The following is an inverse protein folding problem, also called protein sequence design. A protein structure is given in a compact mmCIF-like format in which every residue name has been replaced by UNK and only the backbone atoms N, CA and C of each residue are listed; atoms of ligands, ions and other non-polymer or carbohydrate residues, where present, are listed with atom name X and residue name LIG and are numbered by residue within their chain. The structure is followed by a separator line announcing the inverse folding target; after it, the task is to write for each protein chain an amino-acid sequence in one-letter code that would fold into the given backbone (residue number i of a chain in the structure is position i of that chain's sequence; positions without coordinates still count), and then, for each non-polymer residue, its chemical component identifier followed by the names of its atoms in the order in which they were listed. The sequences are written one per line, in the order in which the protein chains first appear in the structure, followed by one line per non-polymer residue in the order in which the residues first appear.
data_IF_727584823699
#
_entry.id   IF_727584823699
#
_cell.length_a   1.000
_cell.length_b   1.000
_cell.length_c   1.000
_cell.angle_alpha   90.00
_cell.angle_beta   90.00
_cell.angle_gamma   90.00
#
_symmetry.space_group_name_H-M   'P 1'
#
loop_
_entity.id
_entity.type
_entity.pdbx_description
1 polymer ?
#
# COMPACT_ATOMS: atom_id res chain seq x y z
N UNK A 1 14.07 24.47 3.32
CA UNK A 1 13.36 23.38 3.83
C UNK A 1 13.08 22.69 4.68
N UNK A 2 14.28 21.58 4.46
CA UNK A 2 14.55 20.48 5.59
C UNK A 2 15.53 21.79 7.09
N UNK A 3 16.47 22.07 6.53
CA UNK A 3 16.85 23.34 7.51
C UNK A 3 15.81 23.90 8.40
N UNK A 4 14.97 24.44 7.73
CA UNK A 4 13.75 25.46 8.03
C UNK A 4 12.91 24.18 8.75
N UNK A 5 12.63 22.92 8.30
CA UNK A 5 11.47 21.77 9.19
C UNK A 5 12.41 22.22 10.28
N UNK A 6 13.70 21.70 10.65
CA UNK A 6 14.59 21.77 11.60
C UNK A 6 14.64 22.16 12.93
N UNK A 7 14.98 23.80 11.93
CA UNK A 7 15.01 24.45 12.93
C UNK A 7 13.73 24.90 13.91
N UNK A 8 12.32 24.77 13.02
CA UNK A 8 11.00 24.63 13.97
C UNK A 8 10.81 24.27 14.77
N UNK A 9 10.93 22.44 14.43
CA UNK A 9 11.44 21.24 15.52
C UNK A 9 11.82 21.93 16.64
N UNK A 10 13.44 21.76 16.58
CA UNK A 10 13.93 22.86 17.79
C UNK A 10 13.87 24.05 18.08
N UNK A 11 13.20 24.80 17.85
CA UNK A 11 12.07 25.94 18.41
C UNK A 11 11.06 25.45 19.31
N UNK A 12 10.40 24.39 18.88
CA UNK A 12 8.84 24.18 19.64
C UNK A 12 9.44 22.76 20.89
N UNK A 13 10.62 22.11 20.28
CA UNK A 13 11.37 21.32 21.59
C UNK A 13 11.31 22.49 22.50
N UNK A 14 11.64 23.88 22.91
CA UNK A 14 11.90 24.88 23.76
C UNK A 14 10.57 25.27 24.35
N UNK A 15 9.37 25.38 23.65
CA UNK A 15 8.35 25.76 24.37
C UNK A 15 7.11 24.96 24.67
N UNK A 16 7.45 23.77 24.65
CA UNK A 16 7.12 22.46 25.09
C UNK A 16 5.74 21.71 24.27
N UNK A 17 5.50 21.85 22.95
CA UNK A 17 4.35 22.11 22.52
C UNK A 17 4.26 20.54 21.42
N UNK A 18 5.49 19.83 21.57
CA UNK A 18 5.75 18.83 20.43
C UNK A 18 4.86 17.33 20.70
N UNK A 19 3.89 17.57 19.78
CA UNK A 19 2.97 16.18 19.57
C UNK A 19 1.45 15.91 19.20
N UNK A 20 1.00 17.65 18.70
CA UNK A 20 -0.26 17.61 18.59
C UNK A 20 -0.53 18.06 17.22
N UNK A 21 -1.33 16.82 16.48
CA UNK A 21 -1.54 16.34 15.36
C UNK A 21 -1.80 17.84 14.26
N UNK A 22 -1.57 19.05 14.93
CA UNK A 22 -1.58 20.00 13.57
C UNK A 22 -0.15 20.19 13.52
N UNK A 23 0.79 19.87 14.09
CA UNK A 23 2.48 20.09 13.86
C UNK A 23 2.76 20.49 12.56
N UNK A 24 2.66 19.29 11.79
CA UNK A 24 2.61 18.89 10.44
C UNK A 24 1.83 20.17 9.56
N UNK A 25 0.72 20.27 10.02
CA UNK A 25 -0.02 20.85 9.10
C UNK A 25 0.18 22.24 8.87
N UNK A 26 0.51 23.13 10.38
CA UNK A 26 1.20 24.16 10.28
C UNK A 26 2.52 24.35 10.00
N UNK A 27 3.63 23.00 9.97
CA UNK A 27 4.88 23.31 9.37
C UNK A 27 4.38 23.39 7.97
N UNK A 28 3.67 22.62 7.36
CA UNK A 28 3.61 22.63 6.08
C UNK A 28 3.26 23.78 5.40
N UNK A 29 1.85 24.30 5.93
CA UNK A 29 1.24 25.81 5.49
C UNK A 29 2.34 26.85 5.57
N UNK A 30 3.21 27.30 6.55
CA UNK A 30 4.62 27.77 7.22
C UNK A 30 5.00 28.11 5.59
N UNK A 31 5.20 26.70 4.91
CA UNK A 31 6.14 25.83 3.74
C UNK A 31 5.20 26.49 2.46
N UNK A 32 4.13 26.36 2.90
CA UNK A 32 3.31 26.77 1.64
C UNK A 32 3.06 28.07 1.63
N UNK A 33 3.34 28.81 2.96
CA UNK A 33 3.21 30.89 3.48
C UNK A 33 4.55 31.39 2.71
N UNK A 34 5.82 31.16 2.46
CA UNK A 34 6.60 31.17 2.04
C UNK A 34 7.18 30.67 0.28
N UNK A 35 6.20 30.43 0.24
CA UNK A 35 5.96 30.02 -1.15
C UNK A 35 5.01 30.10 -2.21
N UNK A 36 3.54 31.29 -1.45
CA UNK A 36 2.48 31.41 -1.95
C UNK A 36 2.39 32.94 -2.14
N UNK A 37 3.46 33.59 -2.90
CA UNK A 37 3.44 35.17 -3.38
C UNK A 37 2.85 35.29 -5.03
N UNK A 38 2.37 34.07 -5.78
CA UNK A 38 2.01 34.25 -7.46
C UNK A 38 1.19 33.16 -7.55
N UNK A 39 -0.44 33.94 -8.00
CA UNK A 39 -0.84 33.06 -8.55
C UNK A 39 -0.65 32.21 -9.49
N UNK A 40 -0.40 30.98 -9.50
CA UNK A 40 -0.05 29.89 -10.71
C UNK A 40 -0.93 29.32 -11.87
N UNK A 41 -1.43 29.35 -12.59
CA UNK A 41 -1.73 28.52 -14.00
C UNK A 41 -1.68 27.18 -13.64
N UNK A 42 -2.63 26.02 -14.15
CA UNK A 42 -2.70 24.72 -14.27
C UNK A 42 -0.85 24.29 -14.72
N UNK A 43 0.09 23.47 -14.00
CA UNK A 43 0.89 22.94 -14.58
C UNK A 43 0.86 21.74 -15.56
N UNK A 44 1.54 22.30 -16.98
CA UNK A 44 1.39 20.94 -17.22
C UNK A 44 2.62 19.49 -17.02
N UNK A 45 1.73 18.11 -17.38
CA UNK A 45 2.62 16.98 -16.73
C UNK A 45 3.80 16.76 -16.66
N UNK A 46 4.63 17.78 -17.70
CA UNK A 46 6.64 17.72 -17.59
C UNK A 46 6.55 18.65 -16.58
N UNK A 47 6.21 19.32 -16.19
CA UNK A 47 6.23 20.11 -14.69
C UNK A 47 6.10 19.74 -13.68
N UNK A 48 5.37 18.39 -13.49
CA UNK A 48 4.88 17.87 -12.86
C UNK A 48 6.11 17.02 -12.25
N UNK A 49 6.59 16.47 -12.95
CA UNK A 49 7.74 15.45 -12.89
C UNK A 49 8.64 16.19 -12.50
N UNK A 50 9.23 17.60 -12.91
CA UNK A 50 10.61 18.36 -12.75
C UNK A 50 10.49 19.64 -11.59
N UNK A 51 10.92 18.82 -10.11
CA UNK A 51 11.19 19.05 -9.06
C UNK A 51 10.60 20.14 -8.24
N UNK A 52 9.03 19.73 -8.28
CA UNK A 52 8.38 20.33 -7.36
C UNK A 52 8.23 19.98 -6.46
N UNK A 53 8.42 20.23 -5.20
CA UNK A 53 8.25 19.74 -3.65
C UNK A 53 6.85 20.75 -3.40
N UNK A 54 6.17 20.16 -3.46
CA UNK A 54 4.71 21.25 -2.50
C UNK A 54 3.53 20.07 -1.73
N UNK A 55 3.04 20.48 -1.10
CA UNK A 55 1.72 19.96 -0.50
C UNK A 55 0.49 20.35 -1.30
N UNK A 56 -0.53 19.32 -1.48
CA UNK A 56 -1.96 20.28 -2.22
C UNK A 56 -2.84 19.63 -1.49
N UNK A 57 -4.01 20.09 -0.94
CA UNK A 57 -4.86 19.77 -0.31
C UNK A 57 -6.35 19.41 -0.77
N UNK A 58 -6.94 18.40 -0.55
CA UNK A 58 -8.15 18.08 -1.09
C UNK A 58 -9.58 17.75 0.00
N UNK A 59 -10.51 18.21 -0.33
CA UNK A 59 -11.51 18.08 0.55
C UNK A 59 -12.08 16.93 -0.23
N UNK A 60 -11.77 15.89 1.07
CA UNK A 60 -12.61 14.46 0.62
C UNK A 60 -14.11 14.53 1.53
N UNK A 61 -14.87 13.59 0.39
CA UNK A 61 -16.52 13.36 0.77
C UNK A 61 -16.28 13.04 2.31
N UNK A 62 -17.06 13.20 2.99
CA UNK A 62 -17.57 13.07 4.46
C UNK A 62 -16.90 14.39 5.07
N UNK A 63 -15.95 15.25 4.83
CA UNK A 63 -15.59 16.74 5.12
C UNK A 63 -13.94 15.91 6.03
N UNK A 64 -13.73 15.28 5.47
CA UNK A 64 -12.19 15.09 5.82
C UNK A 64 -11.10 15.87 4.86
N UNK A 65 -10.06 16.18 5.46
CA UNK A 65 -9.54 16.80 4.61
C UNK A 65 -7.76 15.82 4.28
N UNK A 66 -7.97 15.78 3.16
CA UNK A 66 -6.34 14.91 2.54
C UNK A 66 -5.37 15.66 2.07
N UNK A 67 -4.40 15.03 2.37
CA UNK A 67 -2.94 16.35 1.78
C UNK A 67 -2.36 15.11 0.98
N UNK A 68 -2.08 15.61 -0.14
CA UNK A 68 -1.65 15.16 -1.22
C UNK A 68 0.31 15.44 -1.28
N UNK A 69 0.81 14.54 -0.32
CA UNK A 69 2.45 15.33 -0.83
C UNK A 69 3.43 14.96 -1.64
N UNK A 70 3.92 15.75 -2.84
CA UNK A 70 4.65 15.30 -3.93
C UNK A 70 6.07 16.10 -3.54
N UNK A 71 6.99 15.41 -4.06
CA UNK A 71 8.44 15.48 -3.83
C UNK A 71 9.05 14.48 -3.48
N UNK A 72 10.18 14.13 -3.50
CA UNK A 72 11.06 12.69 -3.08
C UNK A 72 11.34 13.05 -1.23
N UNK A 73 11.90 14.33 -1.52
CA UNK A 73 12.55 14.87 0.05
C UNK A 73 11.31 14.60 1.25
N UNK A 74 10.07 14.87 0.82
CA UNK A 74 8.93 14.90 1.62
C UNK A 74 8.21 13.48 1.50
N UNK A 75 7.83 12.87 0.41
CA UNK A 75 7.71 11.83 0.99
C UNK A 75 8.52 10.72 1.95
N UNK A 76 10.08 11.22 1.53
CA UNK A 76 10.75 10.15 2.17
C UNK A 76 10.92 11.02 4.22
N UNK A 77 10.42 12.00 4.22
CA UNK A 77 10.33 12.69 5.58
C UNK A 77 9.45 12.26 6.19
N UNK A 78 8.01 11.70 5.12
CA UNK A 78 6.61 10.74 5.76
C UNK A 78 6.45 9.47 6.27
N UNK A 79 7.38 8.83 4.79
CA UNK A 79 7.33 6.80 4.99
C UNK A 79 8.74 6.56 5.60
N UNK A 80 9.64 7.56 5.96
CA UNK A 80 10.92 6.94 6.85
C UNK A 80 11.26 7.53 7.73
N UNK A 81 11.77 9.46 7.68
CA UNK A 81 12.23 10.03 8.43
C UNK A 81 11.01 10.07 10.24
N UNK A 82 9.83 10.63 9.30
CA UNK A 82 8.65 10.62 10.38
C UNK A 82 7.67 9.57 10.99
N UNK A 83 7.98 8.45 10.43
CA UNK A 83 6.92 7.73 10.18
C UNK A 83 6.39 6.58 11.37
N UNK A 84 6.58 7.35 12.37
CA UNK A 84 6.17 7.33 14.00
C UNK A 84 4.90 7.79 13.89
N UNK A 85 4.95 8.96 13.28
CA UNK A 85 3.82 10.07 13.43
C UNK A 85 2.71 9.47 12.40
N UNK A 86 3.10 8.73 11.45
CA UNK A 86 2.49 8.64 9.82
C UNK A 86 1.94 7.28 10.27
N UNK A 87 1.86 6.68 11.28
CA UNK A 87 1.94 5.06 11.26
C UNK A 87 0.77 4.20 10.60
N UNK A 88 -0.52 4.81 10.85
CA UNK A 88 -1.71 4.79 10.68
C UNK A 88 -2.20 4.94 9.26
N UNK A 89 -2.65 3.67 8.97
CA UNK A 89 -3.52 4.03 7.32
C UNK A 89 -5.13 4.31 7.75
N UNK A 90 -5.60 4.88 6.62
CA UNK A 90 -7.08 5.34 6.41
C UNK A 90 -7.44 3.66 5.94
N UNK A 91 -8.60 3.04 6.41
CA UNK A 91 -8.96 2.10 6.12
C UNK A 91 -9.90 2.24 4.92
N UNK A 92 -9.41 2.08 3.54
CA UNK A 92 -10.20 2.17 2.15
C UNK A 92 -11.53 1.34 2.00
N UNK A 93 -11.12 -0.14 2.85
CA UNK A 93 -12.44 -0.96 2.53
C UNK A 93 -12.70 -1.60 4.36
N UNK A 94 -13.50 -1.26 4.07
CA UNK A 94 -14.56 -2.47 5.73
C UNK A 94 -14.62 -3.56 5.28
N UNK A 95 -14.22 -4.31 6.16
CA UNK A 95 -13.84 -5.53 6.12
C UNK A 95 -14.85 -6.70 7.40
N UNK A 96 -15.40 -7.63 6.97
CA UNK A 96 -15.92 -8.00 8.28
C UNK A 96 -14.81 -9.19 8.95
N UNK A 97 -15.23 -9.00 10.32
CA UNK A 97 -14.00 -10.49 11.06
C UNK A 97 -14.28 -11.77 10.35
N UNK A 98 -13.32 -12.73 10.71
CA UNK A 98 -11.85 -11.60 11.07
C UNK A 98 -10.74 -10.61 10.12
N UNK A 99 -11.43 -10.56 8.68
CA UNK A 99 -10.74 -10.09 8.11
C UNK A 99 -10.56 -7.70 8.64
N UNK A 100 -11.59 -7.73 8.92
CA UNK A 100 -11.28 -6.38 9.83
C UNK A 100 -9.95 -6.14 10.72
N UNK A 101 -8.97 -7.36 11.07
CA UNK A 101 -8.35 -7.41 11.87
C UNK A 101 -6.93 -7.51 11.33
N UNK A 102 -7.07 -7.63 9.68
CA UNK A 102 -6.12 -7.57 9.08
C UNK A 102 -4.14 -6.58 9.44
N UNK A 103 -3.36 -7.23 9.23
CA UNK A 103 -2.27 -6.07 9.45
C UNK A 103 -2.78 -5.01 8.85
N UNK A 104 -3.14 -4.69 7.56
CA UNK A 104 -3.20 -3.47 6.68
C UNK A 104 -4.41 -2.24 7.08
N UNK A 105 -4.83 -2.58 8.66
CA UNK A 105 -5.83 -2.19 9.29
C UNK A 105 -6.05 -1.45 10.21
N UNK A 106 -4.78 -2.65 11.14
CA UNK A 106 -4.28 -2.16 12.36
C UNK A 106 -3.63 -0.89 12.76
N UNK A 107 -4.02 -0.70 14.07
CA UNK A 107 -3.40 0.99 14.15
C UNK A 107 -2.44 1.09 15.40
N UNK A 108 -1.38 2.04 15.60
CA UNK A 108 -0.84 1.95 16.58
C UNK A 108 0.31 1.18 17.16
N UNK A 109 0.31 1.01 18.18
CA UNK A 109 1.19 0.03 18.79
C UNK A 109 1.02 -1.39 18.18
N UNK A 110 -0.54 -1.64 18.47
CA UNK A 110 -1.26 -2.93 17.80
C UNK A 110 -0.60 -3.29 16.82
N UNK A 111 -0.64 -2.65 15.64
CA UNK A 111 -0.23 -3.07 14.30
C UNK A 111 1.59 -2.99 14.27
N UNK A 112 1.98 -2.24 15.32
CA UNK A 112 3.40 -2.92 15.27
C UNK A 112 3.93 -4.29 16.06
N UNK A 113 3.20 -4.29 17.08
CA UNK A 113 3.18 -5.65 17.51
C UNK A 113 2.93 -7.22 16.44
N UNK A 114 2.20 -6.39 16.20
CA UNK A 114 1.65 -7.91 15.02
C UNK A 114 2.69 -7.81 13.53
N UNK A 115 3.24 -6.49 13.55
CA UNK A 115 3.95 -6.33 12.33
C UNK A 115 5.38 -6.99 12.46
N UNK A 116 5.56 -7.11 13.75
CA UNK A 116 7.15 -7.49 14.70
C UNK A 116 6.92 -9.38 14.16
N UNK A 117 5.85 -9.38 14.83
CA UNK A 117 5.60 -11.27 14.66
C UNK A 117 5.56 -11.78 13.11
N UNK A 118 4.94 -10.52 12.00
CA UNK A 118 4.89 -11.22 10.96
C UNK A 118 6.15 -11.27 9.89
N UNK A 119 7.23 -9.80 10.17
CA UNK A 119 8.17 -9.20 9.16
C UNK A 119 8.96 -10.50 9.43
N UNK A 120 9.52 -11.31 10.22
CA UNK A 120 10.27 -12.28 10.36
C UNK A 120 10.13 -13.59 9.19
N UNK A 121 8.92 -13.66 8.50
CA UNK A 121 8.33 -14.31 7.87
C UNK A 121 8.74 -14.27 6.32
N UNK A 122 9.25 -13.51 6.30
CA UNK A 122 9.71 -12.41 4.69
C UNK A 122 11.31 -12.52 4.82
N UNK A 123 11.69 -13.14 5.77
CA UNK A 123 13.35 -12.79 5.33
C UNK A 123 13.88 -13.58 4.32
N UNK A 124 15.17 -13.24 3.51
CA UNK A 124 15.60 -13.65 2.42
C UNK A 124 15.28 -15.28 2.41
N UNK A 125 16.07 -15.56 3.56
CA UNK A 125 16.06 -17.05 3.93
C UNK A 125 14.48 -18.17 3.63
N UNK A 126 14.26 -17.20 4.58
CA UNK A 126 12.42 -17.81 4.28
C UNK A 126 11.88 -17.51 2.73
N UNK A 127 11.60 -16.79 2.28
CA UNK A 127 11.73 -16.80 0.72
C UNK A 127 12.47 -17.51 -0.28
N UNK A 128 13.43 -17.72 0.23
CA UNK A 128 14.35 -19.29 -0.82
C UNK A 128 13.61 -20.32 -0.36
N UNK A 129 12.81 -20.62 0.47
CA UNK A 129 12.32 -21.72 0.76
C UNK A 129 10.73 -21.54 0.06
N UNK A 130 10.17 -20.51 -0.45
CA UNK A 130 8.80 -20.38 -0.55
C UNK A 130 9.22 -20.98 -2.13
N UNK A 131 10.55 -20.62 -2.72
CA UNK A 131 10.53 -21.02 -4.01
C UNK A 131 10.09 -22.68 -4.79
N UNK A 132 10.07 -23.30 -4.07
CA UNK A 132 9.96 -24.82 -5.03
C UNK A 132 8.31 -24.81 -4.87
N UNK A 133 7.67 -23.98 -3.94
CA UNK A 133 5.89 -23.73 -4.46
C UNK A 133 5.70 -22.69 -5.49
N UNK A 134 6.10 -21.90 -5.76
CA UNK A 134 5.89 -20.77 -6.44
C UNK A 134 6.09 -21.38 -8.20
N UNK A 135 7.70 -22.45 -8.21
CA UNK A 135 7.82 -23.22 -9.63
C UNK A 135 7.03 -24.34 -10.05
N UNK A 136 6.57 -24.61 -9.00
CA UNK A 136 5.08 -26.08 -9.09
C UNK A 136 4.29 -25.46 -9.55
N UNK A 137 3.65 -24.03 -9.12
CA UNK A 137 2.59 -23.10 -9.66
C UNK A 137 2.85 -22.70 -11.29
N UNK A 138 4.25 -22.45 -11.24
CA UNK A 138 4.65 -21.73 -12.60
C UNK A 138 4.21 -22.70 -13.58
N UNK A 139 4.71 -23.95 -13.52
CA UNK A 139 4.58 -25.33 -14.43
C UNK A 139 3.01 -25.80 -15.31
N UNK A 140 2.18 -25.24 -13.74
CA UNK A 140 0.73 -25.27 -13.75
C UNK A 140 0.29 -24.42 -14.60
N UNK A 141 0.77 -23.38 -14.47
CA UNK A 141 0.78 -22.46 -15.53
C UNK A 141 0.91 -22.30 -16.79
N UNK A 142 2.21 -23.04 -17.23
CA UNK A 142 2.45 -23.13 -18.43
C UNK A 142 1.94 -24.08 -19.36
N UNK A 143 1.31 -24.85 -18.26
CA UNK A 143 0.58 -26.29 -19.24
C UNK A 143 -0.75 -25.57 -19.29
N UNK A 144 -1.65 -24.86 -18.63
CA UNK A 144 -2.64 -24.21 -18.89
C UNK A 144 -2.35 -23.40 -20.00
N UNK A 145 -1.50 -22.67 -20.30
CA UNK A 145 -1.39 -21.77 -21.58
C UNK A 145 -0.91 -22.45 -22.88
N UNK A 146 0.00 -23.70 -23.03
CA UNK A 146 0.59 -24.55 -24.06
C UNK A 146 -1.78 -24.96 -24.21
N UNK A 147 -2.19 -25.64 -23.47
CA UNK A 147 -3.32 -26.29 -23.74
C UNK A 147 -4.30 -24.96 -24.60
N UNK A 148 -4.65 -23.59 -24.05
CA UNK A 148 -5.56 -22.78 -24.06
C UNK A 148 -4.93 -22.54 -26.02
N UNK A 149 -3.12 -22.35 -26.25
CA UNK A 149 -2.62 -22.26 -27.11
C UNK A 149 -2.89 -23.58 -28.27
N UNK A 150 -3.42 -24.36 -28.13
CA UNK A 150 -3.56 -25.88 -28.77
C UNK A 150 -4.66 -25.73 -29.22
N UNK A 151 -5.57 -25.23 -28.23
CA UNK A 151 -7.10 -24.67 -28.90
C UNK A 151 -6.99 -23.35 -29.62
N UNK A 152 -6.05 -23.06 -29.64
CA UNK A 152 -6.56 -21.02 -29.92
C UNK A 152 -7.61 -20.40 -29.55
N UNK A 153 -7.99 -20.93 -28.31
CA UNK A 153 -8.52 -20.19 -27.21
C UNK A 153 -8.26 -18.61 -26.44
N UNK A 154 -9.12 -17.76 -26.90
CA UNK A 154 -8.60 -16.56 -26.10
C UNK A 154 -8.45 -16.58 -24.53
N UNK A 155 -7.11 -15.82 -24.12
CA UNK A 155 -6.83 -15.76 -22.16
C UNK A 155 -7.49 -14.58 -21.85
N UNK A 156 -8.19 -14.65 -20.92
CA UNK A 156 -8.50 -13.43 -19.98
C UNK A 156 -7.07 -13.27 -18.88
N UNK A 157 -6.10 -12.27 -18.73
CA UNK A 157 -5.16 -12.55 -18.50
C UNK A 157 -5.27 -11.93 -17.08
N UNK A 158 -5.69 -10.66 -17.06
CA UNK A 158 -6.22 -10.26 -15.43
C UNK A 158 -6.64 -11.53 -14.62
N UNK A 159 -7.65 -12.34 -14.96
CA UNK A 159 -7.89 -13.86 -14.47
C UNK A 159 -7.14 -14.47 -14.29
N UNK A 160 -6.49 -15.16 -15.03
CA UNK A 160 -5.50 -15.93 -14.86
C UNK A 160 -3.94 -15.63 -14.16
N UNK A 161 -3.75 -14.78 -14.21
CA UNK A 161 -2.79 -13.65 -13.26
C UNK A 161 -3.60 -14.23 -11.61
N UNK A 162 -4.45 -13.57 -11.85
CA UNK A 162 -5.33 -13.59 -10.22
C UNK A 162 -5.24 -15.06 -9.69
N UNK A 163 -5.67 -15.89 -10.65
CA UNK A 163 -5.81 -17.44 -10.27
C UNK A 163 -4.45 -18.07 -9.81
N UNK A 164 -3.17 -17.70 -10.87
CA UNK A 164 -2.00 -17.98 -10.56
C UNK A 164 -1.34 -17.70 -9.01
N UNK A 165 -1.60 -16.24 -8.73
CA UNK A 165 -1.07 -15.62 -7.65
C UNK A 165 -1.75 -16.12 -6.38
N UNK A 166 -3.18 -16.51 -6.51
CA UNK A 166 -4.24 -17.24 -5.88
C UNK A 166 -3.42 -18.62 -5.27
N UNK A 167 -2.90 -19.22 -6.39
CA UNK A 167 -2.56 -20.25 -6.28
C UNK A 167 -1.13 -20.52 -4.98
N UNK A 168 -0.52 -19.72 -5.99
CA UNK A 168 0.81 -19.10 -5.46
C UNK A 168 0.95 -19.34 -3.50
N UNK A 169 -0.13 -18.19 -3.49
CA UNK A 169 -0.32 -17.80 -1.80
C UNK A 169 -0.96 -19.08 -1.38
N UNK A 170 -1.96 -19.90 -2.21
CA UNK A 170 -2.46 -21.10 -1.31
C UNK A 170 -1.14 -21.78 -1.15
N UNK A 171 -0.35 -22.15 -1.79
CA UNK A 171 0.57 -23.00 -2.01
C UNK A 171 1.45 -22.51 -0.67
N UNK A 172 2.24 -21.32 -0.73
CA UNK A 172 3.09 -20.91 0.30
C UNK A 172 2.53 -20.65 1.65
N UNK A 173 1.67 -20.50 1.88
CA UNK A 173 0.90 -19.78 3.10
C UNK A 173 0.05 -20.61 3.84
N UNK A 174 -0.56 -21.63 2.93
CA UNK A 174 -1.41 -22.78 3.71
C UNK A 174 -1.08 -23.99 3.41
N UNK A 175 0.10 -24.14 2.45
CA UNK A 175 0.41 -25.87 1.79
C UNK A 175 -0.80 -26.26 1.16
N UNK A 176 -1.47 -25.59 0.61
CA UNK A 176 -2.77 -26.07 -0.13
C UNK A 176 -2.08 -26.52 -1.67
N UNK A 177 -2.72 -27.40 -2.66
CA UNK A 177 -2.79 -27.23 -4.06
C UNK A 177 -4.15 -27.06 -4.47
N UNK A 178 -4.33 -25.96 -5.19
CA UNK A 178 -5.96 -25.55 -5.64
C UNK A 178 -5.95 -25.93 -6.82
N UNK A 179 -4.29 -25.33 -7.79
CA UNK A 179 -4.85 -25.73 -9.16
C UNK A 179 -6.12 -24.79 -9.85
N UNK A 180 -6.39 -23.68 -9.18
CA UNK A 180 -7.65 -22.80 -9.66
C UNK A 180 -7.41 -22.78 -11.49
N UNK A 181 -6.54 -22.66 -11.89
CA UNK A 181 -6.23 -22.38 -12.98
C UNK A 181 -7.63 -23.59 -13.72
N UNK A 182 -7.38 -25.07 -13.33
CA UNK A 182 -7.60 -26.55 -14.03
C UNK A 182 -9.08 -26.38 -13.20
N UNK A 183 -9.36 -26.08 -12.17
CA UNK A 183 -10.23 -26.07 -11.27
C UNK A 183 -11.35 -24.99 -10.86
N UNK A 184 -12.12 -24.16 -12.12
CA UNK A 184 -12.54 -22.56 -11.74
C UNK A 184 -13.46 -22.90 -10.40
N UNK A 185 -14.30 -23.97 -9.75
CA UNK A 185 -15.04 -24.18 -8.86
C UNK A 185 -14.08 -24.92 -7.49
N UNK A 186 -13.12 -24.55 -7.76
CA UNK A 186 -12.25 -24.79 -6.48
C UNK A 186 -12.66 -23.89 -5.27
N UNK A 187 -13.37 -24.78 -4.22
CA UNK A 187 -13.86 -23.97 -3.36
C UNK A 187 -12.84 -22.96 -2.48
N UNK A 188 -11.41 -23.40 -2.23
CA UNK A 188 -10.89 -21.83 -1.60
C UNK A 188 -10.73 -20.73 -2.85
N UNK A 189 -10.53 -20.88 -4.02
CA UNK A 189 -10.57 -20.30 -4.83
C UNK A 189 -11.81 -19.30 -5.09
N UNK A 190 -13.03 -19.44 -4.64
CA UNK A 190 -13.95 -19.19 -4.63
C UNK A 190 -14.27 -18.13 -2.92
N UNK A 191 -14.10 -18.91 -2.85
CA UNK A 191 -14.21 -18.26 -0.76
C UNK A 191 -13.23 -17.12 -0.95
N UNK A 192 -11.88 -17.33 -1.38
CA UNK A 192 -10.86 -16.26 -1.35
C UNK A 192 -11.23 -15.02 -2.48
N UNK A 193 -12.06 -15.59 -3.49
CA UNK A 193 -12.29 -14.44 -4.25
C UNK A 193 -13.93 -13.26 -3.76
N UNK A 194 -14.46 -13.89 -2.69
CA UNK A 194 -15.17 -12.79 -1.83
C UNK A 194 -14.44 -11.83 -1.30
N UNK A 195 -13.25 -12.42 -0.87
CA UNK A 195 -12.95 -11.55 0.81
C UNK A 195 -12.20 -10.55 -0.42
N UNK A 196 -11.77 -10.97 -1.89
CA UNK A 196 -10.60 -9.85 -2.31
C UNK A 196 -11.32 -8.98 -3.72
N UNK A 197 -12.95 -8.65 -3.46
CA UNK A 197 -13.60 -8.22 -4.09
C UNK A 197 -15.04 -7.74 -3.18
N UNK A 198 -14.66 -7.15 -2.16
CA UNK A 198 -15.88 -6.76 -1.00
C UNK A 198 -16.12 -5.82 -1.85
N UNK A 199 -17.97 -5.90 -1.64
CA UNK A 199 -18.89 -5.03 -2.34
C UNK A 199 -18.96 -4.10 -2.23
N UNK A 200 -18.50 -3.32 -3.40
CA UNK A 200 -18.85 -2.03 -3.25
C UNK A 200 -20.25 -1.59 -3.38
N UNK A 201 -20.45 -0.88 -2.19
CA UNK A 201 -21.49 -0.61 -2.48
C UNK A 201 -22.12 0.44 -3.19
#
# INVERSE_FOLDING_TARGET
MVETLDAAIEERKRDGTEGHVNDFLDLMMIAEKENDTKEREPLTRSEIHTQRTFVKTWTVHHGQEAYGVFGLDLVKAVVVGHFNKFVDRSATIEYEPPFRDILLNLKGEHWKRVRAIVSPTFTSGRIKKMAPHVERNVKNLLEYLRQKQETGEEIELKETSGQFALDVIASVAFGLKVDSLQDPKNKFAVEAGKVVKPNLL
#
